data_IF_552461958441
#
_entry.id   IF_552461958441
#
_cell.length_a   1.000
_cell.length_b   1.000
_cell.length_c   1.000
_cell.angle_alpha   90.00
_cell.angle_beta   90.00
_cell.angle_gamma   90.00
#
_symmetry.space_group_name_H-M   'P 1'
#
loop_
_entity.id
_entity.type
_entity.pdbx_description
1 polymer ?
#
# COMPACT_ATOMS: atom_id res chain seq x y z
N UNK A 1 -12.83 -8.03 12.29
CA UNK A 1 -12.42 -6.28 12.12
C UNK A 1 -11.63 -5.99 11.19
N UNK A 2 -12.19 -5.19 10.32
CA UNK A 2 -10.97 -4.14 9.45
C UNK A 2 -10.69 -3.66 10.43
N UNK A 3 -9.30 -2.75 9.98
CA UNK A 3 -8.94 -1.65 10.75
C UNK A 3 -10.19 -0.53 10.47
N UNK A 4 -11.00 0.23 10.89
CA UNK A 4 -11.51 1.35 10.44
C UNK A 4 -10.97 2.96 9.82
N UNK A 5 -9.77 2.78 10.11
CA UNK A 5 -8.74 3.45 8.90
C UNK A 5 -9.12 3.63 8.06
N UNK A 6 -8.84 2.03 6.81
CA UNK A 6 -8.88 1.32 5.80
C UNK A 6 -10.50 1.31 4.61
N UNK A 7 -11.31 0.97 5.99
CA UNK A 7 -12.59 0.76 5.79
C UNK A 7 -13.74 1.01 6.88
N UNK A 8 -13.90 2.62 6.44
CA UNK A 8 -14.81 3.12 7.40
C UNK A 8 -16.12 3.88 7.31
N UNK A 9 -17.16 3.50 8.04
CA UNK A 9 -18.51 4.04 6.85
C UNK A 9 -19.03 4.66 6.05
N UNK A 10 -17.73 5.79 5.56
CA UNK A 10 -18.48 6.50 4.80
C UNK A 10 -17.36 5.33 3.06
N UNK A 11 -16.48 4.58 3.53
CA UNK A 11 -16.16 3.58 2.17
C UNK A 11 -17.24 2.39 2.40
N UNK A 12 -17.55 2.00 4.27
CA UNK A 12 -18.76 0.97 3.29
C UNK A 12 -20.14 1.28 2.47
N UNK A 13 -20.48 2.77 2.92
CA UNK A 13 -21.49 3.27 1.74
C UNK A 13 -21.36 3.42 0.10
N UNK A 14 -20.08 3.51 0.04
CA UNK A 14 -19.07 3.38 -1.40
C UNK A 14 -19.67 1.71 -2.06
N UNK A 15 -19.48 0.66 -1.33
CA UNK A 15 -19.18 -0.92 -1.76
C UNK A 15 -20.63 -1.35 -2.90
N UNK A 16 -21.90 -0.83 -2.07
CA UNK A 16 -22.94 -1.28 -3.19
C UNK A 16 -22.46 -0.43 -4.61
N UNK A 17 -22.33 0.62 -5.04
CA UNK A 17 -21.53 1.52 -6.24
C UNK A 17 -20.44 0.55 -6.71
N UNK A 18 -19.93 -0.18 -6.16
CA UNK A 18 -18.30 -1.01 -6.53
C UNK A 18 -18.87 -1.84 -7.46
N UNK A 19 -18.19 -1.90 -8.83
CA UNK A 19 -18.36 -2.89 -9.40
C UNK A 19 -17.80 -3.72 -9.67
N UNK A 20 -16.88 -3.79 -8.74
CA UNK A 20 -15.99 -4.98 -8.17
C UNK A 20 -15.04 -4.54 -6.70
N UNK A 21 -15.43 -5.80 -6.00
CA UNK A 21 -14.26 -5.31 -4.66
C UNK A 21 -13.50 -6.45 -4.96
N UNK A 22 -12.36 -6.46 -4.43
CA UNK A 22 -11.14 -7.09 -4.29
C UNK A 22 -10.36 -6.69 -3.00
N UNK A 23 -10.16 -8.37 -2.24
CA UNK A 23 -9.44 -7.54 -0.83
C UNK A 23 -9.36 -8.72 -0.18
N UNK A 24 -8.80 -8.88 1.26
CA UNK A 24 -8.00 -10.55 1.78
C UNK A 24 -9.45 -11.12 2.02
N UNK A 25 -8.88 -12.69 2.31
CA UNK A 25 -9.89 -13.99 2.13
C UNK A 25 -10.86 -13.34 3.48
N UNK A 26 -10.55 -13.09 4.61
CA UNK A 26 -11.12 -12.63 5.66
C UNK A 26 -11.85 -11.56 5.37
N UNK A 27 -11.50 -10.20 4.68
CA UNK A 27 -12.49 -9.14 4.39
C UNK A 27 -13.79 -9.81 3.17
N UNK A 28 -13.32 -10.37 2.47
CA UNK A 28 -14.43 -11.01 1.37
C UNK A 28 -15.58 -11.83 2.79
N UNK A 29 -14.83 -12.47 3.17
CA UNK A 29 -16.26 -13.18 4.48
C UNK A 29 -16.64 -12.83 5.01
N UNK A 30 -16.46 -11.29 5.14
CA UNK A 30 -16.69 -10.36 6.38
C UNK A 30 -17.73 -8.93 5.55
N UNK A 31 -17.55 -8.90 4.82
CA UNK A 31 -18.55 -7.77 4.08
C UNK A 31 -19.43 -8.51 3.43
N UNK A 32 -20.64 -7.55 3.56
CA UNK A 32 -22.25 -7.76 3.26
C UNK A 32 -22.69 -7.68 1.96
N UNK A 33 -21.09 -7.69 0.55
CA UNK A 33 -21.27 -7.61 -0.79
C UNK A 33 -20.31 -8.79 -1.28
N UNK A 34 -20.94 -9.19 -2.29
CA UNK A 34 -19.69 -9.67 -3.11
C UNK A 34 -18.53 -9.52 -3.25
N UNK A 35 -17.44 -10.16 -2.59
CA UNK A 35 -16.16 -9.88 -2.90
C UNK A 35 -15.59 -10.67 -3.03
N UNK A 36 -14.03 -10.80 -3.92
CA UNK A 36 -13.16 -11.92 -4.21
C UNK A 36 -11.73 -11.81 -3.46
N UNK A 37 -12.14 -12.37 -2.04
CA UNK A 37 -10.93 -12.24 -1.47
C UNK A 37 -9.63 -13.13 -1.82
N UNK A 38 -8.29 -12.47 -1.47
CA UNK A 38 -7.37 -13.09 -2.04
C UNK A 38 -6.60 -13.24 -0.56
N UNK A 39 -5.14 -14.03 -0.76
CA UNK A 39 -4.67 -14.23 -0.19
C UNK A 39 -2.94 -13.67 -0.59
N UNK A 40 -1.97 -13.37 0.02
CA UNK A 40 -0.62 -13.27 -1.16
C UNK A 40 -0.22 -14.34 -1.91
N UNK A 41 -0.21 -13.87 -2.83
CA UNK A 41 0.40 -14.77 -4.35
C UNK A 41 -0.74 -15.12 -4.74
N UNK A 42 -1.90 -14.50 -4.61
CA UNK A 42 -3.27 -14.95 -5.11
C UNK A 42 -3.44 -13.83 -6.43
N UNK A 43 -4.21 -14.00 -7.21
CA UNK A 43 -4.15 -13.13 -8.58
C UNK A 43 -6.09 -13.35 -8.66
N UNK A 44 -6.12 -12.06 -9.64
CA UNK A 44 -7.77 -11.65 -9.78
C UNK A 44 -7.45 -11.28 -11.40
N UNK A 45 -8.57 -10.95 -11.87
CA UNK A 45 -8.34 -10.07 -12.99
C UNK A 45 -9.98 -9.18 -13.10
N UNK A 46 -9.60 -7.96 -13.17
CA UNK A 46 -11.04 -7.15 -13.54
C UNK A 46 -11.43 -6.94 -14.70
N UNK A 47 -11.94 -7.43 -15.17
CA UNK A 47 -12.67 -7.12 -16.53
C UNK A 47 -14.17 -5.81 -16.91
N UNK A 48 -14.01 -5.00 -17.55
CA UNK A 48 -15.59 -4.29 -17.96
C UNK A 48 -15.26 -3.95 -19.55
N UNK A 49 -16.18 -3.91 -20.48
CA UNK A 49 -16.95 -3.93 -21.26
C UNK A 49 -15.90 -2.44 -22.17
N UNK A 50 -15.19 -2.52 -22.75
CA UNK A 50 -14.84 -1.45 -23.37
C UNK A 50 -13.05 -0.88 -22.62
N UNK A 51 -12.89 -1.31 -21.75
CA UNK A 51 -11.23 -1.09 -20.64
C UNK A 51 -10.97 -2.21 -20.96
N UNK A 52 -9.56 -1.57 -21.02
CA UNK A 52 -8.26 -2.96 -21.11
C UNK A 52 -8.77 -3.74 -19.47
N UNK A 53 -8.21 -4.78 -19.73
CA UNK A 53 -8.21 -6.02 -18.41
C UNK A 53 -7.06 -5.46 -17.31
N UNK A 54 -7.67 -5.55 -16.04
CA UNK A 54 -6.48 -5.32 -14.92
C UNK A 54 -5.95 -6.74 -14.08
N UNK A 55 -4.97 -7.13 -14.67
CA UNK A 55 -4.41 -8.36 -13.36
C UNK A 55 -4.09 -7.44 -12.05
N UNK A 56 -4.51 -8.59 -11.06
CA UNK A 56 -4.27 -7.80 -9.80
C UNK A 56 -3.29 -8.91 -9.08
N UNK A 57 -2.49 -9.02 -8.57
CA UNK A 57 -1.47 -9.76 -7.54
C UNK A 57 -1.88 -8.87 -6.16
N UNK A 58 -2.03 -10.08 -5.61
CA UNK A 58 -2.14 -9.74 -3.63
C UNK A 58 -0.63 -9.96 -3.20
N UNK A 59 -0.27 -9.13 -2.89
CA UNK A 59 1.13 -8.61 -2.00
C UNK A 59 1.39 -9.02 -0.74
N UNK A 60 2.74 -9.74 0.25
CA UNK A 60 2.37 -10.18 1.29
C UNK A 60 2.51 -8.80 2.04
N UNK A 61 2.01 -8.78 2.50
CA UNK A 61 1.89 -7.50 3.95
C UNK A 61 2.16 -8.10 5.52
N UNK A 62 2.68 -7.14 6.34
CA UNK A 62 2.80 -7.70 7.51
C UNK A 62 3.00 -6.14 8.58
N UNK A 63 1.74 -6.10 9.41
CA UNK A 63 1.19 -4.80 10.29
C UNK A 63 1.64 -5.55 11.78
N UNK A 64 2.57 -5.18 12.06
CA UNK A 64 3.29 -5.15 14.07
C UNK A 64 4.53 -6.15 13.69
N UNK A 65 4.95 -7.07 14.85
CA UNK A 65 6.27 -7.82 14.71
C UNK A 65 5.62 -9.50 14.21
N UNK A 66 6.24 -10.33 13.96
CA UNK A 66 5.80 -11.45 14.37
C UNK A 66 4.67 -12.24 15.25
N UNK A 67 4.15 -12.55 14.89
CA UNK A 67 3.26 -13.32 16.35
C UNK A 67 2.03 -12.52 16.17
N UNK A 68 2.14 -10.92 15.89
CA UNK A 68 0.62 -10.14 16.28
C UNK A 68 -0.93 -10.22 15.34
N UNK A 69 -0.70 -11.60 14.40
CA UNK A 69 -1.67 -11.42 13.72
C UNK A 69 -3.14 -11.53 14.25
N UNK A 70 -3.08 -12.39 15.31
CA UNK A 70 -4.25 -12.43 16.00
C UNK A 70 -5.29 -11.17 16.44
N UNK A 71 -4.33 -9.81 16.56
CA UNK A 71 -4.81 -8.71 17.06
C UNK A 71 -5.13 -7.42 16.04
N UNK A 72 -4.20 -7.61 14.86
CA UNK A 72 -3.84 -6.48 13.72
C UNK A 72 -4.82 -7.24 12.44
N UNK A 73 -5.37 -8.46 12.21
CA UNK A 73 -6.09 -8.30 10.84
C UNK A 73 -5.12 -8.93 10.28
N UNK A 74 -5.99 -9.68 8.74
CA UNK A 74 -5.52 -10.17 7.93
C UNK A 74 -5.20 -8.55 6.69
N UNK A 75 -3.91 -8.35 6.42
CA UNK A 75 -3.31 -7.46 5.63
C UNK A 75 -3.11 -7.89 4.23
N UNK A 76 -3.32 -7.31 3.07
CA UNK A 76 -1.93 -7.64 1.65
C UNK A 76 -2.23 -6.50 0.91
N UNK A 77 -1.19 -6.47 -0.15
CA UNK A 77 -1.13 -4.87 -0.87
C UNK A 77 -1.66 -5.83 -2.11
N UNK A 78 -1.65 -4.97 -3.33
CA UNK A 78 -1.92 -5.15 -4.42
C UNK A 78 -0.74 -4.80 -5.48
N UNK A 79 -0.20 -5.47 -6.17
CA UNK A 79 0.38 -5.14 -7.95
C UNK A 79 -0.67 -5.09 -8.91
N UNK A 80 -0.53 -4.55 -9.69
CA UNK A 80 -1.65 -3.64 -10.95
C UNK A 80 -0.99 -3.75 -12.07
N UNK A 81 -1.52 -4.92 -13.19
CA UNK A 81 -0.94 -4.77 -14.50
C UNK A 81 -2.10 -4.43 -15.22
N UNK A 82 -1.65 -3.97 -16.57
CA UNK A 82 -2.55 -3.64 -17.82
C UNK A 82 -1.96 -3.55 -19.04
N UNK A 83 -2.50 -3.76 -20.14
CA UNK A 83 -2.08 -3.58 -21.56
C UNK A 83 -1.49 -2.19 -21.72
N UNK A 84 -0.09 -1.68 -22.17
CA UNK A 84 0.28 -0.34 -22.28
C UNK A 84 0.80 0.42 -21.17
N UNK A 85 1.19 -0.73 -19.67
CA UNK A 85 1.64 0.08 -18.91
C UNK A 85 3.23 0.19 -19.83
N UNK A 86 3.95 1.36 -19.61
CA UNK A 86 5.74 1.63 -19.96
C UNK A 86 6.12 1.33 -19.12
N UNK A 87 6.39 2.05 -17.26
CA UNK A 87 7.11 1.46 -16.76
C UNK A 87 7.27 0.25 -15.32
N UNK A 88 6.13 -0.55 -16.07
CA UNK A 88 5.78 -1.47 -15.60
C UNK A 88 4.43 -1.35 -14.12
N UNK A 89 4.23 -2.17 -13.28
CA UNK A 89 3.58 -2.82 -12.51
C UNK A 89 3.14 -1.75 -11.22
N UNK A 90 1.96 -0.84 -11.45
CA UNK A 90 1.63 0.04 -10.29
C UNK A 90 1.58 -1.10 -8.88
N UNK A 91 2.29 -0.78 -7.75
CA UNK A 91 2.02 -1.47 -6.67
C UNK A 91 1.73 -0.49 -5.62
N UNK A 92 0.54 -0.93 -5.00
CA UNK A 92 -0.07 -0.79 -3.89
C UNK A 92 0.66 -0.87 -2.52
N UNK A 93 1.08 -0.71 -1.80
CA UNK A 93 1.41 -1.78 -0.57
C UNK A 93 0.65 -2.45 0.46
N UNK A 94 -0.05 -1.65 0.70
CA UNK A 94 -0.84 -1.38 2.04
C UNK A 94 -0.14 -1.36 2.62
N UNK A 95 -0.50 -1.73 4.41
CA UNK A 95 -0.15 -1.30 5.49
C UNK A 95 0.39 -2.37 6.03
N UNK A 96 1.93 -2.06 6.04
CA UNK A 96 2.92 -3.11 5.68
C UNK A 96 4.32 -2.66 6.32
N UNK A 97 5.32 -3.19 7.51
CA UNK A 97 6.39 -3.23 7.36
C UNK A 97 7.07 -3.50 6.55
N UNK A 98 9.21 -3.05 6.68
CA UNK A 98 9.83 -3.82 5.34
C UNK A 98 10.32 -5.41 5.94
N UNK A 99 10.39 -6.21 5.68
CA UNK A 99 10.40 -7.59 5.80
C UNK A 99 10.64 -8.57 4.41
N UNK A 100 11.53 -9.57 4.95
CA UNK A 100 11.99 -10.81 3.61
C UNK A 100 10.85 -11.12 2.59
N UNK A 101 9.79 -11.07 3.00
CA UNK A 101 8.94 -12.21 1.92
C UNK A 101 8.22 -10.50 1.05
N UNK A 102 8.00 -9.89 1.62
CA UNK A 102 7.77 -8.26 1.10
C UNK A 102 8.62 -7.83 0.23
N UNK A 103 10.21 -8.39 0.56
CA UNK A 103 11.12 -7.78 -0.52
C UNK A 103 11.25 -8.61 -1.69
N UNK A 104 11.20 -9.57 -1.34
CA UNK A 104 11.00 -11.05 -2.32
C UNK A 104 10.05 -10.47 -3.56
N UNK A 105 8.86 -10.58 -3.22
CA UNK A 105 7.58 -9.91 -3.81
C UNK A 105 8.21 -8.89 -4.82
N UNK A 106 8.58 -7.84 -4.11
CA UNK A 106 8.52 -6.67 -4.73
C UNK A 106 9.68 -6.79 -6.43
N UNK A 107 10.88 -7.58 -5.76
CA UNK A 107 11.57 -7.90 -6.82
C UNK A 107 11.31 -8.51 -7.50
N UNK A 108 10.12 -9.79 -7.78
CA UNK A 108 9.83 -10.28 -8.79
C UNK A 108 8.45 -9.46 -9.56
N UNK A 109 7.95 -8.37 -8.93
CA UNK A 109 6.92 -7.43 -9.73
C UNK A 109 8.15 -6.43 -10.16
N UNK A 110 8.96 -5.95 -9.89
CA UNK A 110 9.69 -5.09 -10.26
C UNK A 110 8.55 -3.23 -11.07
N UNK A 111 8.25 -3.00 -9.83
CA UNK A 111 7.22 -1.91 -10.04
C UNK A 111 7.58 -0.65 -10.51
N UNK A 112 6.57 -0.14 -11.20
CA UNK A 112 7.13 1.21 -12.10
C UNK A 112 7.05 2.47 -10.99
N UNK A 113 5.86 2.37 -10.14
CA UNK A 113 5.12 2.86 -9.73
C UNK A 113 5.19 2.68 -8.34
N UNK A 114 5.10 3.13 -6.88
CA UNK A 114 4.58 2.43 -5.60
C UNK A 114 3.58 3.40 -4.85
N UNK A 115 2.18 3.24 -4.85
CA UNK A 115 1.82 3.88 -3.71
C UNK A 115 1.88 3.13 -2.29
N UNK A 116 2.85 4.16 -1.56
CA UNK A 116 3.43 3.63 -0.54
C UNK A 116 2.36 3.84 0.58
N UNK A 117 2.27 3.19 1.88
CA UNK A 117 2.21 3.40 3.13
C UNK A 117 3.35 4.03 3.92
N UNK A 118 3.51 5.14 4.23
CA UNK A 118 4.20 5.66 4.98
C UNK A 118 3.44 5.80 6.25
N UNK A 119 4.48 6.28 6.93
CA UNK A 119 4.07 7.26 8.66
C UNK A 119 4.52 6.53 10.03
N UNK A 120 4.98 5.47 9.55
CA UNK A 120 5.64 4.86 10.95
C UNK A 120 4.78 4.16 11.97
N UNK A 121 3.63 4.18 11.65
CA UNK A 121 2.25 4.19 12.99
C UNK A 121 2.99 3.17 14.05
N UNK A 122 2.83 3.51 15.21
CA UNK A 122 3.56 2.92 16.60
C UNK A 122 2.19 3.34 17.61
N UNK A 123 1.88 2.56 18.25
CA UNK A 123 1.17 2.43 19.04
C UNK A 123 1.54 2.79 20.69
N UNK A 124 1.29 3.63 21.45
CA UNK A 124 1.64 3.52 23.04
C UNK A 124 1.67 2.38 23.65
N UNK A 125 0.59 1.90 23.42
CA UNK A 125 0.56 0.86 23.80
C UNK A 125 1.06 -0.63 23.58
N UNK A 126 1.51 -0.85 22.44
CA UNK A 126 2.45 -1.64 21.65
C UNK A 126 3.91 -1.45 21.72
N UNK A 127 4.37 -0.35 22.70
CA UNK A 127 5.28 -0.42 22.53
C UNK A 127 6.23 -0.04 21.23
N UNK A 128 7.81 -0.12 20.79
CA UNK A 128 8.52 0.19 19.91
C UNK A 128 7.98 0.14 18.66
N UNK A 129 7.01 -1.11 18.76
CA UNK A 129 6.48 -2.06 17.51
C UNK A 129 5.76 -0.76 16.11
N UNK A 130 6.20 -0.86 15.21
CA UNK A 130 5.90 -0.22 13.74
C UNK A 130 4.87 -0.92 13.18
N UNK A 131 3.99 -0.36 12.38
CA UNK A 131 2.82 -1.14 11.55
C UNK A 131 3.06 -0.64 10.34
N UNK A 132 3.50 0.53 10.03
CA UNK A 132 3.80 1.16 8.28
C UNK A 132 5.61 0.87 7.92
N UNK A 133 5.98 1.11 6.89
CA UNK A 133 7.55 1.46 6.96
C UNK A 133 7.50 3.33 7.36
N UNK A 134 9.04 3.37 7.68
CA UNK A 134 9.66 4.62 7.76
C UNK A 134 9.95 4.91 6.44
N UNK A 135 10.27 6.22 6.45
CA UNK A 135 11.36 6.77 5.44
C UNK A 135 12.35 6.36 5.29
N UNK A 136 13.32 5.89 6.47
CA UNK A 136 14.31 5.53 5.92
C UNK A 136 14.16 3.96 5.53
N UNK A 137 12.85 3.24 5.89
CA UNK A 137 12.81 1.83 5.63
C UNK A 137 12.41 2.15 3.90
N UNK A 138 11.53 2.92 3.54
CA UNK A 138 11.12 3.22 2.13
C UNK A 138 12.38 3.76 1.23
N UNK A 139 13.37 4.62 1.78
CA UNK A 139 14.76 4.60 0.98
C UNK A 139 15.16 3.77 0.73
N UNK A 140 15.91 2.17 1.52
CA UNK A 140 16.29 1.34 1.21
C UNK A 140 15.77 0.38 0.57
N UNK A 141 14.08 0.30 0.26
CA UNK A 141 13.20 -0.01 -0.45
C UNK A 141 13.40 0.06 -2.12
N UNK A 142 12.95 1.57 -1.98
CA UNK A 142 13.42 2.38 -3.48
C UNK A 142 14.93 1.93 -3.80
N UNK A 143 16.02 2.32 -3.37
CA UNK A 143 17.47 1.61 -3.96
C UNK A 143 17.29 0.55 -4.21
N UNK A 144 16.61 -0.80 -3.57
CA UNK A 144 16.77 -1.94 -4.21
C UNK A 144 15.65 -2.30 -5.39
N UNK A 145 14.94 -1.25 -5.32
CA UNK A 145 13.78 -1.41 -6.62
C UNK A 145 13.96 -0.79 -7.86
N UNK A 146 14.60 0.82 -7.46
CA UNK A 146 14.82 1.89 -8.38
C UNK A 146 13.36 2.09 -9.31
N UNK A 147 12.35 1.78 -8.41
CA UNK A 147 11.48 2.88 -9.20
C UNK A 147 11.16 3.62 -9.95
N UNK A 148 10.43 4.47 -10.82
CA UNK A 148 10.17 5.56 -11.52
C UNK A 148 9.40 6.46 -10.84
N UNK A 149 8.64 6.21 -9.82
CA UNK A 149 7.84 7.10 -8.86
C UNK A 149 7.33 6.47 -7.77
N UNK A 150 7.56 7.43 -6.39
CA UNK A 150 7.14 6.92 -5.39
C UNK A 150 5.83 7.94 -4.53
N UNK A 151 4.67 7.26 -4.56
CA UNK A 151 3.64 7.67 -4.07
C UNK A 151 3.59 7.69 -2.47
N UNK A 152 3.87 8.70 -1.68
CA UNK A 152 3.53 8.75 -0.48
C UNK A 152 1.92 8.57 -0.02
N UNK A 153 1.32 8.04 0.59
CA UNK A 153 0.12 7.95 1.65
C UNK A 153 0.80 7.42 2.83
N UNK A 154 -0.74 7.58 3.61
CA UNK A 154 -1.30 7.51 5.09
C UNK A 154 0.03 7.93 5.95
N UNK A 155 0.07 9.26 6.11
CA UNK A 155 1.50 10.33 6.57
C UNK A 155 0.83 10.73 7.31
N UNK A 156 -0.47 11.21 6.84
CA UNK A 156 -1.29 12.59 7.35
C UNK A 156 -2.57 11.95 7.96
N UNK A 157 -3.18 12.32 8.90
CA UNK A 157 -4.68 12.42 9.31
C UNK A 157 -4.67 11.89 10.28
N UNK A 158 -4.04 11.49 11.71
CA UNK A 158 -4.07 10.99 12.39
C UNK A 158 -3.22 11.02 14.01
N UNK A 159 -3.46 10.73 14.62
CA UNK A 159 -3.04 11.44 15.68
C UNK A 159 -1.93 10.55 16.84
N UNK A 160 -1.62 9.67 16.09
CA UNK A 160 -0.98 7.94 16.17
C UNK A 160 0.65 7.98 15.11
N UNK A 161 0.61 8.92 14.46
CA UNK A 161 2.04 9.54 13.79
C UNK A 161 3.01 9.77 14.14
N UNK A 162 4.13 9.28 14.48
CA UNK A 162 5.18 9.60 14.99
C UNK A 162 6.29 10.45 14.11
N UNK A 163 5.76 10.48 12.85
CA UNK A 163 6.53 11.16 11.69
C UNK A 163 5.01 11.28 11.06
N UNK A 164 5.11 13.02 11.67
CA UNK A 164 4.50 13.61 10.68
C UNK A 164 4.83 13.84 9.04
N UNK A 165 4.35 14.76 7.95
CA UNK A 165 5.05 14.82 6.71
C UNK A 165 6.21 15.36 6.97
N UNK A 166 6.57 16.54 7.81
CA UNK A 166 8.25 17.47 7.74
C UNK A 166 8.77 16.26 8.50
N UNK A 167 8.61 15.45 9.50
CA UNK A 167 9.75 14.10 9.81
C UNK A 167 9.68 13.14 8.52
N UNK A 168 9.25 12.95 7.47
CA UNK A 168 9.10 11.95 6.54
C UNK A 168 10.14 13.09 5.69
N UNK A 169 9.59 14.12 5.23
CA UNK A 169 10.40 14.77 4.46
C UNK A 169 12.46 15.17 4.78
N UNK A 170 12.31 15.08 6.25
CA UNK A 170 13.69 15.59 6.81
C UNK A 170 14.54 14.33 6.37
N UNK A 171 13.97 12.74 6.27
CA UNK A 171 14.62 11.87 6.68
C UNK A 171 14.70 11.83 5.38
N UNK A 172 14.17 12.23 4.30
CA UNK A 172 14.24 12.26 2.77
C UNK A 172 15.69 12.43 2.15
N UNK A 173 15.20 13.93 2.66
CA UNK A 173 16.20 15.34 2.04
C UNK A 173 17.82 14.54 2.18
N UNK A 174 17.48 13.48 3.59
CA UNK A 174 18.81 13.10 3.97
C UNK A 174 19.25 11.82 2.95
N UNK A 175 18.52 11.45 2.47
CA UNK A 175 18.90 10.20 1.21
C UNK A 175 19.65 11.03 0.18
N UNK A 176 20.04 10.16 -0.97
CA UNK A 176 20.56 10.66 -2.41
C UNK A 176 19.49 11.42 -3.15
N UNK A 177 19.76 12.12 -3.80
CA UNK A 177 19.01 12.87 -4.84
C UNK A 177 18.87 12.25 -5.34
N UNK A 178 18.67 11.16 -6.17
CA UNK A 178 18.35 10.05 -6.83
C UNK A 178 17.50 9.32 -6.65
N UNK A 179 16.91 8.61 -4.94
CA UNK A 179 16.15 8.99 -4.36
C UNK A 179 15.26 9.29 -3.78
N UNK A 180 15.38 10.69 -3.14
CA UNK A 180 14.77 12.10 -2.84
C UNK A 180 13.49 12.41 -3.82
N UNK A 181 14.01 12.22 -5.06
CA UNK A 181 13.47 13.00 -6.67
C UNK A 181 12.37 12.08 -6.97
N UNK A 182 12.24 10.49 -6.46
CA UNK A 182 11.36 9.76 -6.71
C UNK A 182 10.27 10.06 -5.94
N UNK A 183 10.21 10.72 -4.90
CA UNK A 183 8.77 10.99 -3.85
C UNK A 183 7.73 12.17 -4.71
N UNK A 184 6.83 11.76 -5.05
CA UNK A 184 5.80 12.88 -5.58
C UNK A 184 4.52 12.88 -4.55
N UNK A 185 4.31 14.00 -4.00
CA UNK A 185 3.71 14.59 -3.06
C UNK A 185 2.40 14.67 -3.64
N UNK A 186 1.16 14.29 -3.49
CA UNK A 186 -0.15 14.16 -4.11
C UNK A 186 -0.93 15.55 -3.23
N UNK A 187 -1.35 16.66 -3.34
CA UNK A 187 -2.17 17.00 -2.78
C UNK A 187 -3.39 16.63 -2.24
N UNK A 188 -3.77 16.61 -0.66
CA UNK A 188 -5.12 16.15 -0.51
C UNK A 188 -6.67 17.15 -1.08
N UNK A 189 -7.24 15.81 -1.73
CA UNK A 189 -8.32 16.29 -2.74
C UNK A 189 -8.64 16.88 -4.20
N UNK A 190 -6.80 16.70 -4.43
CA UNK A 190 -6.77 17.01 -5.93
C UNK A 190 -6.26 16.03 -6.85
N UNK A 191 -7.06 16.12 -8.04
CA UNK A 191 -6.63 15.23 -8.66
C UNK A 191 -5.31 15.50 -9.48
N UNK A 192 -4.37 14.40 -10.22
CA UNK A 192 -3.09 15.07 -10.41
C UNK A 192 -2.32 13.37 -11.51
N UNK A 193 -1.98 13.94 -12.67
CA UNK A 193 -1.62 12.90 -13.57
C UNK A 193 -0.17 12.07 -13.58
N UNK A 194 -0.06 11.04 -13.98
CA UNK A 194 0.99 10.17 -13.14
C UNK A 194 1.15 9.50 -14.51
N UNK A 195 2.50 8.93 -14.94
CA UNK A 195 2.82 8.51 -15.80
C UNK A 195 3.13 6.91 -15.45
N UNK A 196 2.61 5.72 -15.97
CA UNK A 196 2.45 4.66 -15.36
C UNK A 196 3.42 3.85 -16.42
#
# INVERSE_FOLDING_TARGET
>A
MHHGDNLDDAGRALLPAAGTIVTTSSGARSLPHPARGLRAGGTTRLEAPGRPPIDITATPCRHGPPLSRPIVGEVIGFALTWPGQEHGPLWITGDTVHHRALRRAAAVIRPGTILLHLGGVAFPLTGPLRYTMTARQAVRLCEALSPRTVLPVHYEGWQHFRQGHDGIEQDLRSAPDRISGLFHWLPLGTADQIHL
#
